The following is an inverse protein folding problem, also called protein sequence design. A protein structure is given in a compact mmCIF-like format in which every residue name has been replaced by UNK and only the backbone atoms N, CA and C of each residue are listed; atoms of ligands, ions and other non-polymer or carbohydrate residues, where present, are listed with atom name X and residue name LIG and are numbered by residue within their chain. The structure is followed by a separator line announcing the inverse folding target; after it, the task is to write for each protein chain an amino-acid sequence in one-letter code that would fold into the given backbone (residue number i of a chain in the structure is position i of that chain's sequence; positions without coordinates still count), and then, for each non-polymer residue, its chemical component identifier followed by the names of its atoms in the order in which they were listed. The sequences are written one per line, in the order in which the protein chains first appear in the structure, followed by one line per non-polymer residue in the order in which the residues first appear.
data_IF_250241952480
#
_entry.id   IF_250241952480
#
_cell.length_a   1.000
_cell.length_b   1.000
_cell.length_c   1.000
_cell.angle_alpha   90.00
_cell.angle_beta   90.00
_cell.angle_gamma   90.00
#
_symmetry.space_group_name_H-M   'P 1'
#
loop_
_entity.id
_entity.type
_entity.pdbx_description
1 polymer ?
#
# COMPACT_ATOMS: atom_id res chain seq x y z
N UNK A 1 -28.97 -13.38 -2.64
CA UNK A 1 -27.60 -13.44 -2.55
C UNK A 1 -27.22 -12.02 -1.31
N UNK A 2 -27.20 -12.40 -0.21
CA UNK A 2 -26.73 -11.12 1.04
C UNK A 2 -25.77 -10.11 0.57
N UNK A 3 -26.21 -8.97 0.29
CA UNK A 3 -25.50 -7.69 0.46
C UNK A 3 -24.44 -8.15 1.91
N UNK A 4 -23.16 -8.54 1.44
CA UNK A 4 -21.77 -8.04 2.19
C UNK A 4 -22.07 -6.47 3.05
N UNK A 5 -22.23 -6.81 4.11
CA UNK A 5 -22.63 -5.36 5.07
C UNK A 5 -21.61 -4.24 4.27
N UNK A 6 -21.64 -2.99 4.11
CA UNK A 6 -20.32 -2.26 3.68
C UNK A 6 -19.59 -2.08 4.59
N UNK A 7 -20.34 -2.40 5.63
CA UNK A 7 -19.59 -2.15 7.42
C UNK A 7 -18.74 -3.88 7.50
N UNK A 8 -19.19 -4.72 7.03
CA UNK A 8 -17.96 -5.53 7.02
C UNK A 8 -16.93 -5.62 5.90
N UNK A 9 -17.25 -5.05 4.67
CA UNK A 9 -16.20 -4.88 3.86
C UNK A 9 -15.54 -3.68 4.42
N UNK A 10 -15.38 -2.76 4.83
CA UNK A 10 -14.65 -1.59 5.42
C UNK A 10 -13.83 -2.45 6.45
N UNK A 11 -14.31 -2.75 7.64
CA UNK A 11 -14.12 -3.55 8.89
C UNK A 11 -12.98 -4.31 8.64
N UNK A 12 -13.28 -5.60 7.55
CA UNK A 12 -11.90 -6.42 7.14
C UNK A 12 -10.82 -5.74 6.31
N UNK A 13 -11.43 -4.66 5.70
CA UNK A 13 -9.85 -3.87 4.88
C UNK A 13 -8.93 -2.88 5.85
N UNK A 14 -9.87 -2.41 7.05
CA UNK A 14 -9.25 -1.33 7.76
C UNK A 14 -8.09 -2.31 9.24
N UNK A 15 -9.46 -3.32 9.76
CA UNK A 15 -8.30 -4.25 10.28
C UNK A 15 -7.45 -5.26 10.01
N UNK A 16 -7.58 -5.55 8.45
CA UNK A 16 -6.46 -6.19 7.94
C UNK A 16 -5.36 -5.63 7.67
N UNK A 17 -5.34 -3.77 6.87
CA UNK A 17 -3.99 -3.43 7.21
C UNK A 17 -3.68 -2.92 8.19
N UNK A 18 -4.67 -2.84 9.32
CA UNK A 18 -3.66 -2.41 10.35
C UNK A 18 -2.98 -3.83 10.98
N UNK A 19 -4.04 -5.16 10.93
CA UNK A 19 -3.12 -6.95 11.04
C UNK A 19 -1.92 -6.92 10.27
N UNK A 20 -1.59 -6.26 8.85
CA UNK A 20 -0.32 -6.11 8.15
C UNK A 20 0.67 -5.41 8.91
N UNK A 21 0.05 -4.17 9.37
CA UNK A 21 0.94 -3.60 9.92
C UNK A 21 1.52 -3.64 11.27
N UNK A 22 0.55 -4.01 12.26
CA UNK A 22 1.44 -4.63 13.09
C UNK A 22 2.06 -6.33 13.13
N UNK A 23 1.07 -6.96 12.29
CA UNK A 23 2.22 -8.25 12.08
C UNK A 23 4.14 -7.86 11.43
N UNK A 24 3.92 -6.64 10.61
CA UNK A 24 4.88 -6.12 10.33
C UNK A 24 5.65 -5.65 11.63
N UNK A 25 5.07 -5.11 12.50
CA UNK A 25 5.38 -4.52 13.71
C UNK A 25 6.58 -5.94 14.46
N UNK A 26 5.38 -6.42 14.73
CA UNK A 26 5.53 -7.97 15.56
C UNK A 26 6.27 -8.79 15.35
N UNK A 27 6.41 -8.91 13.75
CA UNK A 27 7.95 -9.37 12.70
C UNK A 27 9.36 -8.78 13.02
N UNK A 28 9.01 -7.42 13.14
CA UNK A 28 10.63 -6.87 13.45
C UNK A 28 10.76 -6.89 14.60
N UNK A 29 9.90 -6.91 15.50
CA UNK A 29 10.34 -6.98 17.16
C UNK A 29 10.69 -8.06 17.09
N UNK A 30 9.95 -9.90 16.80
CA UNK A 30 10.54 -10.72 16.36
C UNK A 30 11.97 -11.32 15.92
N UNK A 31 11.86 -10.13 14.48
CA UNK A 31 13.15 -10.80 13.53
C UNK A 31 14.48 -10.59 14.81
N UNK A 32 14.75 -9.56 15.52
CA UNK A 32 15.87 -9.18 16.43
C UNK A 32 16.05 -10.39 17.39
N UNK A 33 15.39 -11.80 17.17
CA UNK A 33 15.91 -12.75 18.32
C UNK A 33 16.50 -14.00 17.76
N UNK A 34 16.64 -14.03 16.14
CA UNK A 34 16.36 -15.53 14.94
C UNK A 34 17.62 -15.21 14.32
N UNK A 35 18.46 -15.82 14.63
CA UNK A 35 19.65 -15.67 13.01
C UNK A 35 19.51 -17.03 12.23
N UNK A 36 18.66 -17.25 11.80
CA UNK A 36 17.50 -18.30 10.69
C UNK A 36 18.36 -17.86 9.53
N UNK A 37 18.39 -18.47 8.44
CA UNK A 37 18.68 -18.27 7.01
C UNK A 37 17.63 -17.52 5.80
N UNK A 38 16.57 -17.85 6.10
CA UNK A 38 15.47 -17.03 5.28
C UNK A 38 14.89 -15.81 5.72
N UNK A 39 15.33 -15.04 6.73
CA UNK A 39 15.35 -13.88 6.70
C UNK A 39 15.97 -12.96 5.16
N UNK A 40 16.95 -13.71 5.01
CA UNK A 40 17.64 -12.70 3.80
C UNK A 40 16.51 -12.12 3.02
N UNK A 41 15.36 -12.69 1.74
CA UNK A 41 14.67 -12.25 1.71
C UNK A 41 13.38 -11.67 2.20
N UNK A 42 12.95 -11.38 3.54
CA UNK A 42 11.92 -11.14 4.17
C UNK A 42 11.21 -9.82 3.21
N UNK A 43 11.92 -8.82 2.76
CA UNK A 43 11.64 -7.80 2.19
C UNK A 43 10.56 -7.92 0.84
N UNK A 44 11.56 -8.71 -0.09
CA UNK A 44 10.73 -9.42 -1.25
C UNK A 44 9.48 -10.11 -0.87
N UNK A 45 9.36 -11.50 -0.42
CA UNK A 45 8.63 -11.64 0.32
C UNK A 45 6.95 -11.33 0.92
N UNK A 46 7.66 -10.12 1.45
CA UNK A 46 6.55 -9.26 2.17
C UNK A 46 5.78 -8.34 1.24
N UNK A 47 6.59 -7.59 0.07
CA UNK A 47 6.44 -7.32 -0.65
C UNK A 47 5.43 -7.79 -2.17
N UNK A 48 5.99 -9.22 -2.42
CA UNK A 48 4.99 -9.97 -2.88
C UNK A 48 3.39 -10.50 -2.47
N UNK A 49 3.85 -10.77 -0.98
CA UNK A 49 2.50 -10.89 -0.58
C UNK A 49 1.71 -10.19 -0.49
N UNK A 50 1.96 -8.54 0.39
CA UNK A 50 1.38 -7.58 -0.05
C UNK A 50 0.81 -7.19 -1.63
N UNK A 51 1.47 -7.41 -2.78
CA UNK A 51 1.29 -7.22 -4.16
C UNK A 51 -0.16 -8.18 -4.14
N UNK A 52 0.31 -9.51 -4.03
CA UNK A 52 -0.53 -10.81 -4.41
C UNK A 52 -1.78 -10.19 -4.07
N UNK A 53 -2.02 -10.26 -2.67
CA UNK A 53 -3.16 -9.90 -1.83
C UNK A 53 -3.89 -9.07 -2.32
N UNK A 54 -3.11 -7.76 -2.30
CA UNK A 54 -3.81 -6.36 -3.06
C UNK A 54 -4.40 -6.13 -4.58
N UNK A 55 -3.59 -7.60 -5.42
CA UNK A 55 -4.54 -7.91 -6.61
C UNK A 55 -5.84 -8.71 -5.99
N UNK A 56 -5.71 -9.35 -5.38
CA UNK A 56 -6.87 -10.55 -5.16
C UNK A 56 -7.77 -9.71 -4.44
N UNK A 57 -7.77 -8.26 -3.67
CA UNK A 57 -8.93 -7.87 -3.06
C UNK A 57 -9.89 -6.71 -4.38
N UNK A 58 -8.19 -6.28 -5.06
CA UNK A 58 -8.66 -5.52 -6.29
C UNK A 58 -9.47 -6.31 -7.30
N UNK A 59 -9.05 -7.64 -7.30
CA UNK A 59 -10.49 -8.57 -8.34
C UNK A 59 -12.01 -9.07 -7.53
N UNK A 60 -11.57 -9.32 -7.30
CA UNK A 60 -12.77 -9.15 -6.19
C UNK A 60 -13.94 -7.99 -6.05
N UNK A 61 -12.97 -6.78 -5.97
CA UNK A 61 -13.81 -5.79 -6.16
C UNK A 61 -14.48 -5.07 -7.69
N UNK A 62 -13.48 -5.88 -8.67
CA UNK A 62 -13.62 -5.35 -10.12
C UNK A 62 -15.06 -6.64 -10.45
N UNK A 63 -14.64 -8.00 -9.77
CA UNK A 63 -15.99 -8.81 -10.30
C UNK A 63 -17.12 -8.30 -9.62
N UNK A 64 -17.28 -8.15 -8.02
CA UNK A 64 -18.70 -7.60 -7.76
C UNK A 64 -18.76 -5.62 -8.47
N UNK A 65 -18.23 -5.49 -9.20
CA UNK A 65 -18.39 -3.59 -10.08
C UNK A 65 -18.30 -3.15 -8.25
N UNK A 66 -18.14 -3.37 -7.19
CA UNK A 66 -18.28 -2.08 -6.08
C UNK A 66 -19.75 -2.63 -5.65
N UNK A 67 -20.62 -3.54 -5.81
CA UNK A 67 -21.76 -3.25 -5.82
C UNK A 67 -22.23 -3.10 -4.46
N UNK A 68 -23.09 -2.47 -3.90
CA UNK A 68 -23.72 -1.50 -2.85
C UNK A 68 -22.89 -1.07 -1.81
N UNK A 69 -21.32 -0.56 -2.83
CA UNK A 69 -20.91 0.72 -1.89
C UNK A 69 -21.39 1.92 -2.51
N UNK A 70 -21.42 3.24 -1.32
CA UNK A 70 -21.83 4.57 -1.70
C UNK A 70 -20.45 5.28 -2.46
N UNK A 71 -20.90 5.73 -3.60
CA UNK A 71 -19.85 6.42 -4.43
C UNK A 71 -19.35 7.65 -3.64
N UNK A 72 -18.49 8.19 -4.24
CA UNK A 72 -18.08 9.20 -3.14
C UNK A 72 -18.44 10.83 -3.97
N UNK A 73 -18.79 11.51 -2.85
CA UNK A 73 -19.67 12.90 -3.05
C UNK A 73 -19.16 13.76 -4.06
N UNK A 74 -18.06 13.42 -4.74
CA UNK A 74 -17.41 14.19 -5.92
C UNK A 74 -17.94 13.75 -7.07
N UNK A 75 -17.84 12.27 -7.38
CA UNK A 75 -18.53 12.13 -8.51
C UNK A 75 -20.15 12.69 -9.03
N UNK A 76 -21.11 12.63 -7.66
CA UNK A 76 -22.24 13.42 -8.10
C UNK A 76 -21.95 14.57 -8.91
N UNK A 77 -20.74 15.28 -8.51
CA UNK A 77 -20.25 16.70 -8.94
C UNK A 77 -19.56 16.51 -10.26
N UNK A 78 -18.93 15.54 -10.66
CA UNK A 78 -18.40 15.36 -11.82
C UNK A 78 -17.39 16.21 -12.06
N UNK A 79 -16.80 16.66 -10.45
CA UNK A 79 -15.72 17.38 -10.24
C UNK A 79 -14.28 16.27 -9.61
N UNK A 80 -14.36 15.17 -9.41
CA UNK A 80 -12.94 14.52 -8.95
C UNK A 80 -11.92 14.78 -8.96
N UNK A 81 -11.70 14.49 -10.22
CA UNK A 81 -10.31 14.65 -11.39
C UNK A 81 -10.61 14.88 -12.85
N UNK A 82 -9.26 15.31 -13.81
CA UNK A 82 -9.18 15.33 -15.12
C UNK A 82 -9.97 14.14 -16.21
N UNK A 83 -9.88 12.76 -15.59
CA UNK A 83 -10.46 11.90 -16.27
C UNK A 83 -11.60 11.62 -16.24
N UNK A 84 -12.36 12.15 -17.41
CA UNK A 84 -13.96 11.79 -17.71
C UNK A 84 -13.91 10.36 -17.03
N UNK A 85 -15.21 10.40 -16.12
CA UNK A 85 -16.41 9.52 -15.39
C UNK A 85 -17.12 9.02 -16.22
N UNK A 86 -16.82 7.06 -16.86
CA UNK A 86 -18.37 6.82 -17.37
C UNK A 86 -19.03 7.60 -17.09
N UNK A 87 -20.20 7.87 -18.30
CA UNK A 87 -21.43 8.15 -18.09
C UNK A 87 -22.56 7.15 -16.78
N UNK A 88 -22.96 7.86 -15.48
CA UNK A 88 -23.62 7.19 -14.72
C UNK A 88 -24.67 5.75 -15.62
N UNK A 89 -23.95 4.89 -15.38
CA UNK A 89 -24.99 3.94 -16.22
C UNK A 89 -24.36 2.61 -17.15
N UNK A 90 -23.03 3.11 -17.22
CA UNK A 90 -22.48 1.97 -18.28
C UNK A 90 -21.37 1.38 -17.31
N UNK A 91 -21.44 0.05 -17.30
CA UNK A 91 -20.81 -1.08 -16.49
C UNK A 91 -19.12 -0.88 -17.11
N UNK A 92 -18.18 -0.41 -16.89
CA UNK A 92 -16.80 -0.34 -16.75
C UNK A 92 -16.47 -0.67 -15.47
N UNK A 93 -15.18 -1.38 -15.74
CA UNK A 93 -14.56 -2.45 -15.07
C UNK A 93 -13.65 -1.18 -13.79
N UNK A 94 -13.18 -0.15 -14.97
CA UNK A 94 -12.13 0.68 -14.16
C UNK A 94 -12.30 2.18 -14.46
N UNK A 95 -13.25 2.89 -13.51
CA UNK A 95 -13.61 4.22 -13.61
C UNK A 95 -12.78 5.47 -13.81
N UNK A 96 -11.36 4.91 -13.80
CA UNK A 96 -10.28 6.31 -14.51
C UNK A 96 -9.38 5.01 -14.67
N UNK A 97 -8.91 5.00 -15.90
CA UNK A 97 -7.98 3.90 -15.89
C UNK A 97 -6.11 4.38 -15.97
N UNK A 98 -6.64 5.60 -16.78
CA UNK A 98 -4.88 6.33 -16.66
C UNK A 98 -4.67 6.60 -14.97
N UNK A 99 -5.24 6.92 -14.08
CA UNK A 99 -4.58 7.47 -12.91
C UNK A 99 -4.78 5.67 -12.53
N UNK A 100 -5.62 4.46 -12.73
CA UNK A 100 -5.42 3.69 -11.95
C UNK A 100 -3.59 2.53 -12.65
N UNK A 101 -3.32 2.91 -13.80
CA UNK A 101 -2.35 2.57 -14.65
C UNK A 101 -1.39 3.36 -13.50
N UNK A 102 -1.40 4.39 -13.73
CA UNK A 102 -0.31 4.96 -12.33
C UNK A 102 0.09 4.63 -11.51
N UNK A 103 -0.94 3.92 -10.60
CA UNK A 103 -0.81 3.50 -9.67
C UNK A 103 0.18 2.10 -9.56
N UNK A 104 0.61 1.88 -10.67
CA UNK A 104 1.21 0.87 -10.65
C UNK A 104 2.96 1.65 -10.70
N UNK A 105 2.94 2.39 -10.54
CA UNK A 105 4.67 3.16 -10.07
C UNK A 105 5.22 2.91 -8.83
N UNK A 106 4.24 3.00 -7.69
CA UNK A 106 4.40 3.07 -6.48
C UNK A 106 4.95 1.30 -6.06
N UNK A 107 3.96 0.68 -6.67
CA UNK A 107 4.00 -1.19 -6.90
C UNK A 107 5.35 -1.33 -7.25
N UNK A 108 5.57 -1.09 -8.51
CA UNK A 108 6.86 -1.14 -8.62
C UNK A 108 8.53 -0.56 -7.94
N UNK A 109 8.08 0.54 -7.61
CA UNK A 109 8.86 1.38 -6.58
C UNK A 109 9.07 0.45 -5.78
N UNK A 110 8.37 -0.03 -4.38
CA UNK A 110 7.87 -0.20 -3.31
C UNK A 110 8.49 -1.85 -3.47
N UNK A 111 8.53 -2.47 -4.79
CA UNK A 111 9.13 -3.79 -4.37
C UNK A 111 11.11 -4.05 -4.71
N UNK A 112 11.07 -2.84 -5.84
CA UNK A 112 12.36 -2.66 -5.98
C UNK A 112 13.00 -1.80 -4.98
N UNK A 113 12.56 -1.15 -3.89
CA UNK A 113 13.27 -1.00 -2.96
C UNK A 113 13.65 -2.09 -2.05
N UNK A 114 12.45 -3.23 -1.48
CA UNK A 114 12.35 -4.26 -1.04
C UNK A 114 13.56 -4.75 -1.37
N UNK A 115 13.36 -5.33 -2.94
CA UNK A 115 14.61 -6.57 -3.48
C UNK A 115 15.62 -5.36 -3.33
N UNK A 116 15.98 -4.03 -3.25
CA UNK A 116 17.69 -3.80 -2.86
C UNK A 116 17.70 -4.15 -1.12
N UNK A 117 16.77 -3.51 -0.40
CA UNK A 117 17.16 -4.02 0.93
C UNK A 117 17.40 -5.20 1.15
N UNK A 118 16.72 -6.33 0.60
CA UNK A 118 17.36 -8.13 0.80
C UNK A 118 18.78 -7.95 0.22
N UNK A 119 19.30 -7.56 -0.82
CA UNK A 119 20.30 -7.15 -1.66
C UNK A 119 21.85 -6.59 -0.57
N UNK A 120 21.57 -5.61 0.09
CA UNK A 120 22.05 -4.96 0.94
C UNK A 120 22.25 -5.71 2.29
N UNK A 121 20.98 -6.30 2.84
CA UNK A 121 21.50 -7.32 3.99
C UNK A 121 21.99 -8.61 3.83
N UNK A 122 21.91 -9.21 2.41
CA UNK A 122 22.94 -10.43 1.87
C UNK A 122 24.27 -10.08 1.86
N UNK A 123 24.77 -8.71 1.07
CA UNK A 123 25.73 -8.23 1.21
C UNK A 123 26.67 -8.03 2.48
N UNK A 124 25.86 -7.72 3.70
CA UNK A 124 26.62 -7.53 5.23
C UNK A 124 27.27 -6.01 4.89
N UNK A 125 26.40 -5.28 3.98
CA UNK A 125 27.11 -4.11 4.01
C UNK A 125 26.60 -2.85 5.26
N UNK A 126 27.93 -2.49 6.05
CA UNK A 126 27.87 -2.04 6.54
C UNK A 126 27.55 -0.20 6.75
N UNK A 127 26.75 0.50 6.46
CA UNK A 127 26.63 1.90 6.30
C UNK A 127 26.41 2.82 7.09
N UNK A 128 26.56 3.96 7.10
CA UNK A 128 26.24 4.90 8.52
C UNK A 128 24.89 5.55 7.87
N UNK A 129 23.99 5.10 6.72
CA UNK A 129 22.71 4.90 6.61
C UNK A 129 21.81 3.67 6.72
N UNK A 130 21.06 4.02 7.54
CA UNK A 130 20.22 2.60 7.65
C UNK A 130 19.10 2.46 6.67
N UNK A 131 18.99 2.72 5.78
CA UNK A 131 18.26 2.54 4.16
C UNK A 131 19.29 1.66 3.46
N UNK A 132 20.79 2.07 3.83
CA UNK A 132 21.66 1.18 2.68
C UNK A 132 22.14 -0.02 3.16
N UNK A 133 21.64 -0.43 4.10
CA UNK A 133 22.24 -1.77 5.04
C UNK A 133 21.01 -3.00 5.05
N UNK A 134 19.62 -2.55 4.13
CA UNK A 134 18.43 -3.48 3.89
C UNK A 134 17.52 -3.33 5.37
N UNK A 135 17.78 -2.32 6.53
CA UNK A 135 17.15 -2.33 7.60
C UNK A 135 15.69 -2.27 8.20
N UNK A 136 15.18 -2.09 9.27
CA UNK A 136 13.83 -2.05 9.00
C UNK A 136 13.52 -0.67 8.44
N UNK A 137 14.17 0.36 8.84
CA UNK A 137 13.99 1.34 7.60
C UNK A 137 13.64 1.34 6.37
N UNK A 138 14.48 0.39 5.89
CA UNK A 138 14.30 0.30 4.19
C UNK A 138 13.22 -0.42 4.07
N UNK A 139 12.70 -1.73 5.03
CA UNK A 139 11.37 -2.72 4.49
C UNK A 139 10.42 -1.43 5.06
N UNK A 140 10.39 -0.56 5.70
CA UNK A 140 9.05 0.18 6.51
C UNK A 140 8.64 1.12 4.84
N UNK A 141 10.26 1.85 4.60
CA UNK A 141 9.54 2.72 3.59
C UNK A 141 9.04 2.07 2.23
N UNK A 142 10.09 0.46 1.87
CA UNK A 142 9.40 0.21 0.87
C UNK A 142 8.32 -0.28 0.54
N UNK A 143 7.76 -0.67 1.75
CA UNK A 143 5.97 -1.44 2.52
C UNK A 143 5.26 -0.20 2.50
N UNK A 144 5.65 0.92 2.97
CA UNK A 144 4.70 2.36 2.95
C UNK A 144 4.51 2.47 1.08
N UNK A 145 5.91 2.75 0.30
CA UNK A 145 5.74 3.03 -1.40
C UNK A 145 5.24 2.30 -1.83
N UNK A 146 4.89 0.95 -1.40
CA UNK A 146 4.43 -0.18 -2.15
C UNK A 146 3.01 0.18 -2.12
N UNK A 147 2.52 0.18 -0.80
CA UNK A 147 1.03 0.42 -0.10
C UNK A 147 0.42 1.47 -0.89
N UNK A 148 1.09 2.91 -1.16
CA UNK A 148 0.66 3.80 -2.52
C UNK A 148 -0.02 3.43 -3.40
N UNK A 149 0.35 2.47 -4.54
CA UNK A 149 -0.47 1.63 -5.29
C UNK A 149 -1.05 0.77 -5.33
N UNK A 150 -1.67 0.06 -4.60
CA UNK A 150 -3.25 -0.58 -4.36
C UNK A 150 -4.09 0.38 -3.95
N UNK A 151 -3.84 1.14 -2.93
CA UNK A 151 -4.82 2.21 -2.11
C UNK A 151 -5.64 2.85 -3.74
N UNK A 152 -4.14 3.46 -3.72
CA UNK A 152 -5.10 4.36 -4.96
C UNK A 152 -5.63 3.95 -6.14
N UNK A 153 -5.32 3.14 -6.88
CA UNK A 153 -5.82 1.61 -7.86
C UNK A 153 -7.45 1.02 -7.30
N UNK A 154 -7.28 0.86 -6.08
CA UNK A 154 -8.73 0.94 -5.54
C UNK A 154 -9.62 1.80 -5.60
N UNK A 155 -9.01 3.19 -5.18
CA UNK A 155 -10.00 3.96 -5.21
C UNK A 155 -10.19 4.70 -6.53
N UNK A 156 -9.33 4.78 -7.98
CA UNK A 156 -9.62 5.02 -9.11
C UNK A 156 -10.51 4.12 -9.73
N UNK A 157 -10.42 2.80 -9.35
CA UNK A 157 -10.98 2.18 -9.88
C UNK A 157 -12.72 1.79 -9.12
N UNK A 158 -12.81 1.91 -8.03
CA UNK A 158 -13.92 2.08 -7.38
C UNK A 158 -15.19 3.14 -7.30
N UNK A 159 -14.40 4.34 -7.40
CA UNK A 159 -14.59 5.63 -6.75
C UNK A 159 -15.23 5.83 -5.57
N UNK A 160 -15.46 4.66 -4.63
CA UNK A 160 -16.45 4.82 -3.76
C UNK A 160 -15.95 5.28 -1.97
N UNK A 161 -16.71 5.94 -1.69
CA UNK A 161 -16.38 6.98 -0.16
C UNK A 161 -16.15 5.91 0.56
N UNK A 162 -16.08 4.91 1.06
CA UNK A 162 -15.23 4.10 1.72
C UNK A 162 -13.55 4.36 1.66
N UNK A 163 -13.49 3.57 0.11
CA UNK A 163 -12.32 3.53 -0.26
C UNK A 163 -11.31 5.13 -0.42
N UNK A 164 -12.11 5.93 -0.74
CA UNK A 164 -11.34 6.72 -1.18
C UNK A 164 -10.77 7.58 0.86
N UNK A 165 -11.33 6.90 1.27
CA UNK A 165 -10.07 6.91 3.39
C UNK A 165 -9.29 6.73 3.10
N UNK A 166 -8.88 5.62 2.38
CA UNK A 166 -7.23 4.56 2.04
C UNK A 166 -6.22 5.72 1.42
N UNK A 167 -6.40 6.25 0.47
CA UNK A 167 -5.37 6.62 -0.55
C UNK A 167 -4.54 8.17 -0.09
N UNK A 168 -5.82 8.21 0.65
CA UNK A 168 -4.97 9.77 1.65
C UNK A 168 -4.44 9.04 3.04
N UNK A 169 -4.24 8.03 3.49
CA UNK A 169 -3.86 7.16 4.56
C UNK A 169 -3.03 6.98 4.22
N UNK A 170 -2.35 6.50 2.94
CA UNK A 170 -1.24 5.70 2.69
C UNK A 170 0.01 7.12 2.25
N UNK A 171 -0.51 8.12 1.55
CA UNK A 171 -0.09 9.52 1.23
C UNK A 171 0.41 10.15 2.79
N UNK A 172 -0.12 9.91 3.76
CA UNK A 172 0.07 10.55 5.27
C UNK A 172 1.19 9.70 6.09
N UNK A 173 0.86 8.24 6.12
CA UNK A 173 1.75 7.46 6.24
C UNK A 173 2.92 7.98 5.56
N UNK A 174 3.48 7.81 4.14
CA UNK A 174 4.21 7.92 3.48
C UNK A 174 5.13 9.17 4.54
N UNK A 175 4.13 10.90 4.14
CA UNK A 175 4.71 11.60 4.89
C UNK A 175 5.21 11.73 5.91
N UNK A 176 4.52 11.11 6.75
CA UNK A 176 4.77 11.22 8.33
C UNK A 176 6.48 10.01 8.34
N UNK A 177 6.36 8.96 7.70
CA UNK A 177 7.63 8.12 7.65
C UNK A 177 8.86 8.77 7.38
N UNK A 178 8.67 9.83 5.95
CA UNK A 178 9.85 10.52 5.25
C UNK A 178 9.93 12.04 6.37
N UNK A 179 9.19 12.56 7.29
CA UNK A 179 9.07 13.58 8.05
C UNK A 179 9.93 13.14 9.30
N UNK A 180 9.83 12.26 9.95
CA UNK A 180 10.29 11.23 10.83
C UNK A 180 12.00 11.28 10.58
N UNK A 181 11.98 9.93 9.59
CA UNK A 181 13.05 9.76 9.22
C UNK A 181 14.25 10.60 9.02
N UNK A 182 13.78 11.75 8.35
CA UNK A 182 14.35 13.38 8.07
C UNK A 182 14.80 13.55 8.97
N UNK A 183 13.88 14.17 10.34
CA UNK A 183 14.28 14.79 11.56
C UNK A 183 15.53 13.50 12.15
N UNK A 184 14.95 12.15 12.37
CA UNK A 184 15.87 11.23 12.92
C UNK A 184 17.40 11.24 12.25
N UNK A 185 17.84 11.63 10.58
CA UNK A 185 18.64 11.28 10.00
C UNK A 185 19.73 12.88 10.64
N UNK A 186 18.78 13.95 10.65
CA UNK A 186 19.54 15.42 10.89
C UNK A 186 20.18 14.71 12.20
N UNK A 187 19.15 14.56 13.17
CA UNK A 187 20.21 14.67 14.53
C UNK A 187 21.20 13.77 15.17
N UNK A 188 21.39 13.41 13.85
CA UNK A 188 22.72 12.40 14.02
C UNK A 188 23.68 12.46 13.13
N UNK A 189 24.04 14.16 12.53
CA UNK A 189 24.91 14.59 11.71
C UNK A 189 25.46 15.63 12.83
N UNK A 190 24.92 15.79 13.92
CA UNK A 190 25.30 16.89 14.96
C UNK A 190 26.24 16.00 16.12
#
# INVERSE_FOLDING_TARGET
MGTMDQTLAVVLFIVFNALIILAGIIWLIWRDTQGRPWWKHAGMLTGLALTLLCAVLLGIGMGTQWQGMELNGCVATGKCYCENLPLLGTPIAITQPVSTLTAFAPIISGLLILGWADIDRLSGRRDGNPMKTGNVYALLFGSIVLLLGPDSMAFHVSMTEVISRFDPLSISLFAIFAALYGIWRASLAD
#
